data_IF_627072841599
#
_entry.id   IF_627072841599
#
_cell.length_a   1.000
_cell.length_b   1.000
_cell.length_c   1.000
_cell.angle_alpha   90.00
_cell.angle_beta   90.00
_cell.angle_gamma   90.00
#
_symmetry.space_group_name_H-M   'P 1'
#
loop_
_entity.id
_entity.type
_entity.pdbx_description
1 polymer ?
#
# COMPACT_ATOMS: atom_id res chain seq x y z
N UNK A 1 -1.07 -6.37 39.48
CA UNK A 1 -1.80 -6.43 40.28
C UNK A 1 -0.86 -7.67 41.16
N UNK A 2 -0.19 -6.93 42.34
CA UNK A 2 1.11 -7.42 43.42
C UNK A 2 0.99 -6.07 44.68
N UNK A 3 0.43 -7.08 45.41
CA UNK A 3 0.43 -6.64 47.00
C UNK A 3 1.41 -6.28 47.59
N UNK A 4 2.06 -5.13 48.36
CA UNK A 4 3.03 -5.18 48.88
C UNK A 4 2.95 -5.66 50.18
N UNK A 5 4.35 -6.14 50.81
CA UNK A 5 4.12 -6.79 52.10
C UNK A 5 4.68 -6.04 53.03
N UNK A 6 3.32 -5.55 54.42
CA UNK A 6 3.51 -4.81 55.27
C UNK A 6 4.64 -5.31 56.52
N UNK A 7 5.76 -4.53 57.05
CA UNK A 7 6.14 -4.58 57.74
C UNK A 7 6.36 -3.66 59.03
N UNK A 8 5.87 -4.16 60.25
CA UNK A 8 5.22 -3.83 61.25
C UNK A 8 6.44 -3.58 62.03
N UNK A 9 6.67 -1.96 62.65
CA UNK A 9 7.91 -1.67 62.94
C UNK A 9 7.31 -1.76 64.64
N UNK A 10 7.75 -2.38 65.87
CA UNK A 10 7.19 -2.43 66.97
C UNK A 10 7.98 -1.42 68.11
N UNK A 11 7.36 -0.21 68.19
CA UNK A 11 8.19 0.20 69.36
C UNK A 11 7.70 -0.16 70.74
N UNK A 12 8.96 -0.51 71.50
CA UNK A 12 8.86 -1.30 73.26
C UNK A 12 8.96 0.74 73.80
N UNK A 13 8.18 0.49 74.80
CA UNK A 13 7.96 1.72 75.90
C UNK A 13 8.72 1.77 77.08
N UNK A 14 10.31 1.96 77.01
CA UNK A 14 10.53 1.40 78.03
C UNK A 14 10.88 2.98 78.67
N UNK A 15 10.29 2.81 80.06
CA UNK A 15 10.09 3.62 81.12
C UNK A 15 11.15 3.98 82.41
N UNK A 16 11.71 5.16 82.48
CA UNK A 16 12.84 5.80 83.42
C UNK A 16 12.43 7.65 83.82
N UNK A 17 12.64 6.89 85.02
CA UNK A 17 12.33 8.37 85.53
C UNK A 17 13.47 9.27 85.72
N UNK A 18 13.60 10.42 85.10
CA UNK A 18 14.93 11.33 85.09
C UNK A 18 14.07 12.76 85.82
N UNK A 19 14.01 13.08 86.92
CA UNK A 19 13.58 14.56 87.31
C UNK A 19 15.07 15.61 87.05
N UNK A 20 14.77 16.27 85.90
CA UNK A 20 15.71 17.37 85.50
C UNK A 20 14.80 18.87 85.58
N UNK A 21 15.37 19.34 85.94
CA UNK A 21 14.13 20.61 86.02
C UNK A 21 15.24 21.52 84.65
N UNK A 22 14.39 20.98 83.72
CA UNK A 22 14.96 21.33 82.43
C UNK A 22 13.85 22.77 82.07
N UNK A 23 14.21 24.02 81.29
CA UNK A 23 12.81 24.91 81.18
C UNK A 23 12.29 24.32 80.30
N UNK A 24 10.43 24.88 80.58
CA UNK A 24 9.11 24.75 80.00
C UNK A 24 9.78 25.15 78.57
N UNK A 25 10.19 26.22 78.67
CA UNK A 25 10.50 26.60 76.69
C UNK A 25 11.23 26.04 76.13
N UNK A 26 12.23 25.27 76.21
CA UNK A 26 12.78 24.51 75.76
C UNK A 26 12.37 23.30 75.07
N UNK A 27 11.25 22.85 75.73
CA UNK A 27 10.45 21.67 75.49
C UNK A 27 9.62 22.14 73.94
N UNK A 28 8.95 23.11 74.14
CA UNK A 28 8.33 24.15 73.11
C UNK A 28 9.08 24.66 72.05
N UNK A 29 10.50 25.29 72.04
CA UNK A 29 11.14 25.22 71.09
C UNK A 29 11.70 23.58 70.27
N UNK A 30 11.54 23.09 70.68
CA UNK A 30 12.27 21.68 70.26
C UNK A 30 10.88 20.95 69.74
N UNK A 31 9.25 20.61 69.89
CA UNK A 31 8.06 20.37 69.11
C UNK A 31 8.05 21.57 68.12
N UNK A 32 7.92 22.73 68.12
CA UNK A 32 7.79 23.80 67.23
C UNK A 32 8.91 23.54 66.17
N UNK A 33 10.26 23.24 66.01
CA UNK A 33 11.55 23.29 65.63
C UNK A 33 10.68 21.40 64.44
N UNK A 34 10.25 20.75 65.32
CA UNK A 34 9.96 19.67 64.63
C UNK A 34 8.79 19.78 63.94
N UNK A 35 7.88 19.97 64.13
CA UNK A 35 6.64 20.50 63.18
C UNK A 35 7.29 21.21 62.06
N UNK A 36 7.95 22.66 62.36
CA UNK A 36 8.40 23.44 61.11
C UNK A 36 8.99 22.24 59.99
N UNK A 37 9.96 21.23 60.82
CA UNK A 37 10.24 20.60 60.09
C UNK A 37 9.57 19.52 59.19
N UNK A 38 8.47 19.06 59.94
CA UNK A 38 7.85 18.01 59.05
C UNK A 38 6.44 19.22 58.22
N UNK A 39 6.80 20.44 58.34
CA UNK A 39 5.37 21.34 57.27
C UNK A 39 6.78 21.48 56.36
N UNK A 40 8.60 21.66 56.84
CA UNK A 40 8.93 21.46 55.03
C UNK A 40 9.30 20.36 54.56
N UNK A 41 9.33 19.29 55.11
CA UNK A 41 9.25 17.88 54.61
C UNK A 41 8.26 17.73 53.64
N UNK A 42 6.82 18.08 54.22
CA UNK A 42 5.38 18.05 53.59
C UNK A 42 5.54 18.80 52.31
N UNK A 43 6.02 19.96 52.15
CA UNK A 43 6.17 20.83 51.26
C UNK A 43 6.99 20.31 50.09
N UNK A 44 8.33 19.75 50.52
CA UNK A 44 9.35 19.22 49.74
C UNK A 44 8.63 17.96 48.74
N UNK A 45 7.57 17.48 49.44
CA UNK A 45 7.03 16.10 48.90
C UNK A 45 6.09 16.91 47.82
N UNK A 46 5.18 17.75 48.20
CA UNK A 46 3.96 18.68 47.15
C UNK A 46 4.83 18.85 45.77
N UNK A 47 5.98 19.20 45.94
CA UNK A 47 6.91 19.85 44.80
C UNK A 47 7.27 18.89 44.08
N UNK A 48 7.76 17.91 44.40
CA UNK A 48 7.89 16.50 44.00
C UNK A 48 6.73 15.71 43.31
N UNK A 49 5.61 15.66 43.96
CA UNK A 49 4.37 15.27 43.53
C UNK A 49 3.78 16.60 42.46
N UNK A 50 3.88 17.58 42.63
CA UNK A 50 3.73 18.58 41.39
C UNK A 50 4.61 18.16 39.92
N UNK A 51 6.15 18.38 40.25
CA UNK A 51 6.55 17.89 38.68
C UNK A 51 6.72 16.62 38.52
N UNK A 52 6.24 15.07 39.35
CA UNK A 52 6.03 14.34 38.61
C UNK A 52 4.55 14.16 37.58
N UNK A 53 3.54 14.83 38.11
CA UNK A 53 2.29 15.68 37.99
C UNK A 53 3.14 15.87 36.62
N UNK A 54 3.86 17.05 36.59
CA UNK A 54 4.00 17.76 35.08
C UNK A 54 4.54 17.11 34.10
N UNK A 55 5.72 16.08 34.57
CA UNK A 55 6.30 15.21 33.66
C UNK A 55 5.55 14.01 33.05
N UNK A 56 4.64 13.51 34.01
CA UNK A 56 3.28 12.77 33.69
C UNK A 56 2.54 13.22 32.37
N UNK A 57 2.18 14.47 32.26
CA UNK A 57 1.40 15.43 31.99
C UNK A 57 1.48 15.64 30.47
N UNK A 58 3.14 16.15 30.29
CA UNK A 58 4.27 16.29 29.17
C UNK A 58 4.38 15.25 28.36
N UNK A 59 4.53 13.63 29.49
CA UNK A 59 5.00 12.81 28.53
C UNK A 59 3.58 12.28 28.15
N UNK A 60 2.44 11.98 28.86
CA UNK A 60 1.01 12.09 27.72
C UNK A 60 0.47 12.71 26.50
N UNK A 61 1.29 13.78 26.93
CA UNK A 61 0.89 14.61 25.71
C UNK A 61 1.99 14.70 24.12
N UNK A 62 3.22 13.52 24.70
CA UNK A 62 3.64 13.67 23.70
C UNK A 62 3.62 12.22 23.11
N UNK A 63 3.48 11.25 23.68
CA UNK A 63 2.33 10.11 23.23
C UNK A 63 1.32 10.48 22.08
N UNK A 64 0.33 11.46 23.14
CA UNK A 64 -0.94 11.57 21.94
C UNK A 64 -0.72 11.74 21.24
N UNK A 65 0.52 12.83 20.67
CA UNK A 65 0.87 13.58 19.20
C UNK A 65 1.49 12.54 19.07
N UNK A 66 2.29 11.75 18.84
CA UNK A 66 2.51 10.98 18.34
C UNK A 66 1.54 9.62 17.71
N UNK A 67 0.86 8.97 18.79
CA UNK A 67 -0.23 7.99 17.79
C UNK A 67 -1.03 8.70 16.93
N UNK A 68 -1.31 10.20 17.25
CA UNK A 68 -2.49 11.08 16.19
C UNK A 68 -1.25 10.98 15.02
N UNK A 69 -0.27 11.12 14.95
CA UNK A 69 0.46 11.27 13.87
C UNK A 69 0.23 9.51 12.78
N UNK A 70 0.67 8.79 13.53
CA UNK A 70 0.90 7.47 13.22
C UNK A 70 -0.79 6.76 12.37
N UNK A 71 -1.56 7.22 13.19
CA UNK A 71 -2.89 7.20 12.54
C UNK A 71 -3.40 7.28 11.39
N UNK A 72 -2.91 8.88 11.37
CA UNK A 72 -2.93 9.70 10.01
C UNK A 72 -2.05 9.36 8.95
N UNK A 73 -1.01 8.49 9.08
CA UNK A 73 -0.01 8.21 8.53
C UNK A 73 -0.38 6.43 7.76
N UNK A 74 -1.15 5.98 8.70
CA UNK A 74 -1.67 4.29 8.88
C UNK A 74 -3.36 4.66 7.61
N UNK A 75 -3.89 5.92 7.80
CA UNK A 75 -4.85 5.99 6.95
C UNK A 75 -4.57 5.96 5.83
N UNK A 76 -3.72 7.38 5.56
CA UNK A 76 -2.52 7.73 4.42
C UNK A 76 -2.00 6.32 3.55
N UNK A 77 -1.42 5.43 4.35
CA UNK A 77 -1.06 3.96 3.56
C UNK A 77 -2.38 2.71 3.24
N UNK A 78 -3.16 2.95 4.06
CA UNK A 78 -4.76 2.35 3.59
C UNK A 78 -5.03 3.09 2.61
N UNK A 79 -5.25 4.16 2.28
CA UNK A 79 -5.77 4.71 1.15
C UNK A 79 -4.78 4.62 -0.30
N UNK A 80 -3.59 4.10 -0.12
CA UNK A 80 -2.71 4.19 -1.07
C UNK A 80 -2.43 2.65 -1.47
N UNK A 81 -2.90 1.74 -0.66
CA UNK A 81 -3.21 -0.12 -0.78
C UNK A 81 -4.20 -0.55 -1.09
N UNK A 82 -5.90 0.68 -1.37
CA UNK A 82 -6.76 0.78 -2.11
C UNK A 82 -6.30 1.00 -3.57
N UNK A 83 -5.79 2.18 -3.77
CA UNK A 83 -5.22 2.61 -5.04
C UNK A 83 -4.88 1.74 -5.34
N UNK A 84 -3.45 0.99 -5.09
CA UNK A 84 -2.87 0.03 -5.99
C UNK A 84 -3.82 -1.05 -6.27
N UNK A 85 -4.48 -1.66 -5.02
CA UNK A 85 -5.42 -2.45 -5.32
C UNK A 85 -6.46 -2.62 -6.43
N UNK A 86 -6.68 -1.71 -7.01
CA UNK A 86 -7.67 -1.03 -7.70
C UNK A 86 -7.42 -0.84 -9.08
N UNK A 87 -5.30 -0.80 -9.07
CA UNK A 87 -5.11 -0.67 -10.44
C UNK A 87 -5.27 -1.82 -11.09
N UNK A 88 -6.02 -1.98 -11.83
CA UNK A 88 -6.25 -3.00 -13.27
C UNK A 88 -6.12 -2.54 -14.74
N UNK A 89 -6.08 -3.33 -15.29
CA UNK A 89 -5.68 -2.86 -16.75
C UNK A 89 -6.46 -2.24 -17.60
N UNK A 90 -6.20 -0.62 -17.45
CA UNK A 90 -6.91 -0.23 -18.16
C UNK A 90 -7.64 -0.57 -19.61
N UNK A 91 -6.79 -0.83 -20.59
CA UNK A 91 -7.11 -1.19 -21.75
C UNK A 91 -7.62 -2.70 -22.25
N UNK A 92 -8.02 -3.35 -21.15
CA UNK A 92 -8.29 -4.87 -20.50
C UNK A 92 -9.54 -4.76 -21.70
N UNK A 93 -10.36 -4.02 -22.09
CA UNK A 93 -11.94 -4.20 -22.53
C UNK A 93 -11.55 -4.30 -24.14
N UNK A 94 -10.75 -3.75 -24.69
CA UNK A 94 -9.95 -2.87 -25.84
C UNK A 94 -9.38 -4.10 -26.43
N UNK A 95 -8.16 -4.74 -25.51
CA UNK A 95 -7.21 -6.03 -25.96
C UNK A 95 -8.15 -7.45 -26.19
N UNK A 96 -9.35 -7.24 -25.14
CA UNK A 96 -10.13 -8.21 -25.39
C UNK A 96 -10.89 -8.37 -26.47
N UNK A 97 -11.44 -7.13 -27.03
CA UNK A 97 -11.93 -6.59 -28.12
C UNK A 97 -10.89 -7.72 -29.13
N UNK A 98 -10.32 -6.84 -29.71
CA UNK A 98 -9.20 -6.84 -30.64
C UNK A 98 -8.73 -8.27 -30.39
N UNK A 99 -8.42 -8.98 -29.33
CA UNK A 99 -8.03 -10.72 -29.55
C UNK A 99 -8.91 -11.03 -30.49
N UNK A 100 -10.27 -10.98 -30.22
CA UNK A 100 -11.47 -11.38 -30.26
C UNK A 100 -11.53 -11.33 -31.85
N UNK A 101 -11.46 -10.03 -32.45
CA UNK A 101 -11.44 -10.01 -34.05
C UNK A 101 -10.24 -10.76 -34.14
N UNK A 102 -8.74 -10.58 -33.99
CA UNK A 102 -8.00 -11.82 -34.55
C UNK A 102 -8.30 -12.62 -35.09
N UNK A 103 -9.00 -13.66 -33.96
CA UNK A 103 -9.21 -14.83 -33.58
C UNK A 103 -10.53 -14.64 -34.88
N UNK A 104 -11.47 -14.17 -35.36
CA UNK A 104 -12.20 -14.06 -36.31
C UNK A 104 -11.19 -14.33 -37.24
N UNK A 105 -10.61 -13.46 -37.48
CA UNK A 105 -9.82 -13.40 -38.65
C UNK A 105 -9.08 -14.43 -39.23
N UNK A 106 -8.25 -15.30 -38.14
CA UNK A 106 -7.60 -16.49 -37.81
C UNK A 106 -8.23 -17.26 -38.54
N UNK A 107 -9.60 -17.87 -38.10
CA UNK A 107 -10.54 -18.32 -38.46
C UNK A 107 -10.86 -19.04 -39.96
N UNK A 108 -11.20 -17.70 -40.78
CA UNK A 108 -11.23 -16.71 -41.80
C UNK A 108 -10.22 -17.50 -43.32
N UNK A 109 -8.96 -17.24 -42.33
CA UNK A 109 -7.26 -16.90 -43.24
C UNK A 109 -7.55 -18.30 -43.32
N UNK A 110 -7.60 -19.30 -42.80
CA UNK A 110 -6.97 -20.81 -42.97
C UNK A 110 -7.85 -21.26 -44.23
N UNK A 111 -9.08 -21.66 -44.35
CA UNK A 111 -9.50 -21.97 -45.96
C UNK A 111 -9.27 -20.82 -47.04
N UNK A 112 -9.38 -20.00 -46.81
CA UNK A 112 -8.40 -18.84 -47.98
C UNK A 112 -6.79 -19.31 -48.53
N UNK A 113 -6.53 -19.34 -47.26
CA UNK A 113 -4.68 -20.06 -47.61
C UNK A 113 -5.34 -21.48 -48.45
N UNK A 114 -6.11 -22.32 -47.82
CA UNK A 114 -5.94 -23.99 -48.36
C UNK A 114 -6.37 -23.94 -49.36
N UNK A 115 -7.84 -22.56 -50.00
CA UNK A 115 -8.11 -22.99 -51.09
C UNK A 115 -7.29 -21.79 -52.34
N UNK A 116 -6.18 -21.25 -51.89
CA UNK A 116 -5.06 -20.70 -52.79
C UNK A 116 -3.86 -21.99 -53.63
N UNK A 117 -3.23 -22.50 -52.16
CA UNK A 117 -2.72 -23.71 -52.11
C UNK A 117 -3.19 -25.08 -53.43
N UNK A 118 -4.26 -25.11 -53.24
CA UNK A 118 -5.61 -26.33 -54.22
C UNK A 118 -5.27 -25.39 -55.44
N UNK A 119 -5.38 -23.94 -55.79
CA UNK A 119 -5.33 -23.33 -56.98
C UNK A 119 -4.34 -23.67 -57.61
N UNK A 120 -3.19 -23.25 -57.08
CA UNK A 120 -1.68 -23.46 -56.99
C UNK A 120 -1.26 -24.65 -57.71
N UNK A 121 -1.68 -25.81 -57.39
CA UNK A 121 -1.31 -27.31 -57.31
C UNK A 121 -2.04 -27.55 -59.26
N UNK A 122 -3.76 -26.94 -59.05
CA UNK A 122 -4.24 -27.23 -60.41
C UNK A 122 -3.28 -26.22 -61.34
N UNK A 123 -2.92 -25.54 -60.94
CA UNK A 123 -2.15 -24.68 -62.04
C UNK A 123 -1.27 -24.87 -62.58
N UNK A 124 -0.16 -26.18 -61.69
CA UNK A 124 1.03 -26.69 -62.10
C UNK A 124 0.76 -27.82 -62.37
N UNK A 125 -0.75 -28.77 -62.87
CA UNK A 125 -1.16 -29.49 -63.48
C UNK A 125 -1.48 -30.03 -64.69
N UNK A 126 -1.84 -28.26 -64.91
CA UNK A 126 -2.76 -28.25 -66.24
C UNK A 126 -1.60 -28.03 -67.34
N UNK A 127 -1.74 -29.17 -68.06
CA UNK A 127 -0.71 -29.42 -68.94
C UNK A 127 -1.83 -28.98 -69.92
N UNK A 128 -2.28 -28.46 -70.27
CA UNK A 128 -3.14 -27.61 -71.52
C UNK A 128 -3.60 -26.11 -72.00
N UNK A 129 -4.04 -26.41 -73.43
CA UNK A 129 -4.57 -25.13 -74.28
C UNK A 129 -5.17 -24.17 -73.20
N UNK A 130 -5.18 -23.03 -74.12
CA UNK A 130 -5.17 -21.67 -73.22
C UNK A 130 -6.61 -21.37 -72.75
N UNK A 131 -7.41 -21.61 -73.75
CA UNK A 131 -8.84 -21.57 -73.11
C UNK A 131 -9.57 -22.28 -71.56
N UNK A 132 -8.74 -23.25 -71.37
CA UNK A 132 -8.70 -23.81 -70.20
C UNK A 132 -8.26 -23.16 -68.96
N UNK A 133 -6.83 -22.60 -69.04
CA UNK A 133 -6.24 -22.17 -68.41
C UNK A 133 -6.66 -20.41 -67.65
N UNK A 134 -6.63 -19.43 -68.57
CA UNK A 134 -7.53 -18.14 -68.31
C UNK A 134 -8.31 -18.07 -67.26
N UNK A 135 -9.79 -19.09 -67.15
CA UNK A 135 -10.24 -18.82 -65.93
C UNK A 135 -9.59 -19.38 -64.90
N UNK A 136 -9.12 -20.55 -64.87
CA UNK A 136 -8.28 -21.12 -63.60
C UNK A 136 -7.54 -20.05 -63.07
N UNK A 137 -6.96 -19.61 -63.62
CA UNK A 137 -5.36 -18.25 -62.99
C UNK A 137 -6.17 -16.92 -62.81
N UNK A 138 -7.39 -16.72 -63.00
CA UNK A 138 -8.32 -15.97 -62.44
C UNK A 138 -8.25 -16.02 -61.01
N UNK A 139 -9.35 -16.95 -61.01
CA UNK A 139 -10.05 -17.21 -59.79
C UNK A 139 -9.03 -17.61 -58.63
N UNK A 140 -7.42 -17.91 -59.23
CA UNK A 140 -5.97 -17.76 -58.02
C UNK A 140 -5.87 -16.83 -57.72
N UNK A 141 -5.94 -15.76 -58.64
CA UNK A 141 -5.94 -14.38 -58.24
C UNK A 141 -6.61 -13.47 -57.56
N UNK A 142 -7.92 -13.71 -57.95
CA UNK A 142 -9.13 -13.32 -56.74
C UNK A 142 -9.40 -13.75 -55.48
N UNK A 143 -9.10 -15.46 -55.26
CA UNK A 143 -8.37 -16.34 -54.16
C UNK A 143 -7.12 -15.71 -53.04
N UNK A 144 -6.53 -15.01 -53.68
CA UNK A 144 -4.48 -14.80 -53.42
C UNK A 144 -4.79 -12.87 -52.73
N UNK A 145 -6.39 -12.58 -53.45
CA UNK A 145 -5.96 -10.85 -53.22
C UNK A 145 -6.70 -10.91 -51.97
N UNK A 146 -7.96 -11.68 -51.94
CA UNK A 146 -8.78 -11.89 -50.39
C UNK A 146 -8.11 -12.15 -49.29
N UNK A 147 -7.48 -12.91 -49.56
CA UNK A 147 -6.06 -14.23 -48.54
C UNK A 147 -4.95 -12.87 -48.45
N UNK A 148 -4.41 -12.11 -48.76
CA UNK A 148 -3.92 -11.20 -48.62
C UNK A 148 -4.87 -9.42 -48.12
N UNK A 149 -5.98 -9.13 -48.58
CA UNK A 149 -6.66 -8.17 -47.32
C UNK A 149 -6.95 -8.75 -46.04
N UNK A 150 -7.12 -9.87 -46.37
CA UNK A 150 -7.26 -10.51 -44.95
C UNK A 150 -6.19 -10.32 -43.87
N UNK A 151 -4.65 -10.51 -44.90
CA UNK A 151 -3.70 -10.88 -43.75
C UNK A 151 -3.15 -9.31 -43.13
N UNK A 152 -3.82 -8.55 -44.64
CA UNK A 152 -3.09 -6.97 -43.82
C UNK A 152 -4.02 -6.46 -42.50
N UNK A 153 -5.33 -6.81 -42.57
CA UNK A 153 -5.95 -6.60 -41.16
C UNK A 153 -6.10 -7.47 -40.35
N UNK A 154 -5.10 -8.58 -40.34
CA UNK A 154 -4.77 -9.15 -39.19
C UNK A 154 -3.76 -8.73 -38.73
N UNK A 155 -2.54 -8.21 -39.77
CA UNK A 155 -1.07 -7.30 -38.91
C UNK A 155 -2.20 -6.05 -38.41
N UNK A 156 -2.44 -4.90 -39.35
CA UNK A 156 -3.04 -4.28 -38.58
C UNK A 156 -3.46 -4.41 -36.85
N UNK A 157 -4.70 -5.36 -36.57
CA UNK A 157 -5.20 -5.64 -35.61
C UNK A 157 -4.13 -6.19 -34.64
N UNK A 158 -2.62 -6.31 -35.14
CA UNK A 158 -1.38 -7.08 -34.29
C UNK A 158 -1.05 -6.09 -33.61
N UNK A 159 -0.79 -4.69 -35.12
CA UNK A 159 -0.22 -3.37 -34.66
C UNK A 159 -0.97 -3.04 -33.34
N UNK A 160 -2.75 -2.72 -33.84
CA UNK A 160 -3.45 -2.16 -32.86
C UNK A 160 -3.40 -2.91 -31.12
N UNK A 161 -3.00 -3.89 -31.15
CA UNK A 161 -3.19 -4.92 -30.05
C UNK A 161 -1.41 -4.49 -29.34
N UNK A 162 -0.75 -4.21 -29.87
CA UNK A 162 0.80 -3.95 -29.70
C UNK A 162 0.44 -2.15 -28.98
N UNK A 163 -0.08 -1.44 -29.60
CA UNK A 163 -0.31 0.11 -28.92
C UNK A 163 -1.37 0.10 -27.97
N UNK A 164 -2.18 -0.74 -27.42
CA UNK A 164 -3.25 -1.08 -26.44
C UNK A 164 -2.30 -1.42 -25.45
N UNK A 165 -1.46 -2.76 -25.35
CA UNK A 165 -0.45 -2.71 -24.18
C UNK A 165 0.46 -1.46 -23.94
N UNK A 166 1.38 -0.95 -25.00
CA UNK A 166 2.32 0.35 -24.42
C UNK A 166 1.01 1.12 -23.65
N UNK A 167 0.10 1.72 -24.35
CA UNK A 167 -0.35 2.58 -23.38
C UNK A 167 -1.20 2.24 -22.09
N UNK A 168 -1.48 0.86 -21.90
CA UNK A 168 -1.68 0.38 -20.84
C UNK A 168 -0.36 0.35 -19.37
N UNK A 169 0.95 -0.05 -19.93
CA UNK A 169 1.64 0.12 -19.24
C UNK A 169 2.19 1.89 -19.23
N UNK A 170 2.15 2.67 -19.58
CA UNK A 170 2.49 3.85 -19.50
C UNK A 170 1.50 4.42 -18.83
N UNK A 171 0.24 4.22 -18.57
CA UNK A 171 -0.93 4.67 -17.52
C UNK A 171 -0.69 3.92 -16.50
N UNK A 172 -0.31 2.76 -16.34
CA UNK A 172 -0.23 1.86 -14.84
C UNK A 172 1.47 2.86 -14.02
N UNK A 173 2.06 3.09 -15.13
CA UNK A 173 3.52 3.30 -14.12
C UNK A 173 3.21 4.63 -13.96
N UNK A 174 2.60 5.79 -14.76
CA UNK A 174 2.25 7.32 -14.44
C UNK A 174 1.46 7.06 -12.99
N UNK A 175 0.52 6.00 -12.47
CA UNK A 175 -0.19 5.99 -11.64
C UNK A 175 0.31 5.08 -10.25
N UNK A 176 1.54 4.44 -10.93
CA UNK A 176 2.22 4.14 -9.65
C UNK A 176 3.35 5.12 -9.68
N UNK A 177 3.91 5.95 -10.43
CA UNK A 177 4.80 7.32 -9.90
C UNK A 177 4.39 8.23 -9.13
N UNK A 178 2.86 8.58 -9.57
CA UNK A 178 1.74 9.39 -8.41
C UNK A 178 1.84 8.61 -6.86
N UNK A 179 1.40 7.53 -7.04
CA UNK A 179 1.60 6.82 -5.11
C UNK A 179 2.83 6.84 -4.86
N UNK A 180 4.34 6.32 -5.77
CA UNK A 180 5.33 6.81 -4.97
C UNK A 180 5.44 7.77 -4.19
N UNK A 181 5.13 9.18 -5.04
CA UNK A 181 5.54 10.29 -4.38
C UNK A 181 4.05 10.78 -2.65
N UNK A 182 3.42 9.87 -3.10
CA UNK A 182 2.66 10.03 -1.97
C UNK A 182 3.22 9.47 -0.83
N UNK A 183 4.02 8.03 -1.03
CA UNK A 183 5.07 7.30 0.35
C UNK A 183 6.08 8.24 0.25
N UNK A 184 6.78 8.84 -0.77
CA UNK A 184 8.18 9.68 -0.09
C UNK A 184 7.51 10.72 0.54
N UNK A 185 6.60 11.71 0.05
CA UNK A 185 6.17 12.71 1.38
C UNK A 185 5.32 12.39 2.49
N UNK A 186 5.55 10.88 3.23
CA UNK A 186 5.43 10.93 4.07
C UNK A 186 6.76 10.21 5.36
N UNK A 187 7.74 10.65 4.35
CA UNK A 187 8.79 10.48 5.01
C UNK A 187 9.81 11.55 5.77
N UNK A 188 8.56 12.67 5.38
CA UNK A 188 8.62 14.30 5.90
C UNK A 188 8.06 14.58 7.36
#
# INVERSE_FOLDING_TARGET
MQTPKHQQAQLQTTSSNISSSFSSVDIQSIEVKDEEMSRSALNTFRLKEEEIEKKKMEVSQKVQAQLGRVEEETKRLAEIREELESLTDPTMKEVATVRKKIDIVNKELKPLGQTCQKKVKLLGLVSLSYDDFVPVEKEYKDALEAFNEKNKVKAQLIGRLMELVSESEKLRMKKLEELSKHIDSMHL
#
